data_IF_222586278840
#
_entry.id   IF_222586278840
#
_cell.length_a   1.000
_cell.length_b   1.000
_cell.length_c   1.000
_cell.angle_alpha   90.00
_cell.angle_beta   90.00
_cell.angle_gamma   90.00
#
_symmetry.space_group_name_H-M   'P 1'
#
loop_
_entity.id
_entity.type
_entity.pdbx_description
1 polymer ?
#
# COMPACT_ATOMS: atom_id res chain seq x y z
N UNK A 1 -8.20 10.35 -8.52
CA UNK A 1 -7.26 8.61 -8.72
C UNK A 1 -6.94 8.61 -9.58
N UNK A 2 -6.88 9.03 -11.32
CA UNK A 2 -6.54 8.85 -12.75
C UNK A 2 -4.92 9.17 -12.38
N UNK A 3 -4.85 10.94 -12.01
CA UNK A 3 -3.47 11.59 -12.31
C UNK A 3 -2.48 11.10 -11.17
N UNK A 4 -2.54 10.03 -10.95
CA UNK A 4 -1.14 9.41 -9.60
C UNK A 4 -0.76 8.26 -10.13
N UNK A 5 -1.40 7.40 -10.61
CA UNK A 5 -1.12 6.12 -11.52
C UNK A 5 -0.87 6.44 -13.14
N UNK A 6 -1.09 6.95 -13.54
CA UNK A 6 -0.43 7.99 -14.83
C UNK A 6 1.17 8.25 -15.12
N UNK A 7 1.61 9.01 -13.49
CA UNK A 7 2.50 9.31 -13.28
C UNK A 7 3.60 8.83 -13.03
N UNK A 8 3.50 7.57 -12.31
CA UNK A 8 4.53 6.28 -12.22
C UNK A 8 5.12 5.45 -13.46
N UNK A 9 4.43 5.25 -14.39
CA UNK A 9 4.71 4.72 -15.90
C UNK A 9 5.72 5.42 -16.50
N UNK A 10 5.88 7.25 -16.07
CA UNK A 10 7.10 7.69 -17.26
C UNK A 10 8.27 7.72 -15.87
N UNK A 11 8.38 7.11 -14.70
CA UNK A 11 9.76 7.51 -14.01
C UNK A 11 10.26 6.05 -13.27
N UNK A 12 9.43 4.85 -13.54
CA UNK A 12 10.22 3.69 -13.56
C UNK A 12 10.42 3.44 -12.08
N UNK A 13 9.66 4.05 -10.95
CA UNK A 13 10.36 4.47 -9.25
C UNK A 13 9.21 4.16 -8.69
N UNK A 14 9.12 2.87 -7.99
CA UNK A 14 7.99 2.34 -7.21
C UNK A 14 8.12 2.99 -5.92
N UNK A 15 7.58 4.66 -6.37
CA UNK A 15 7.56 5.53 -5.17
C UNK A 15 6.22 5.29 -4.30
N UNK A 16 5.13 4.62 -4.82
CA UNK A 16 4.01 4.28 -4.36
C UNK A 16 3.80 3.28 -3.21
N UNK A 17 3.88 3.13 -2.03
CA UNK A 17 3.27 2.15 -0.79
C UNK A 17 1.92 2.37 -1.03
N UNK A 18 1.39 1.49 -1.16
CA UNK A 18 -0.62 1.27 -1.16
C UNK A 18 -0.33 1.13 0.77
N UNK A 19 -1.23 1.41 1.26
CA UNK A 19 -1.98 1.50 2.33
C UNK A 19 -3.50 0.95 2.74
N UNK A 20 -3.54 -0.13 3.60
CA UNK A 20 -5.15 -0.96 3.52
C UNK A 20 -5.94 -0.45 4.60
N UNK A 21 -6.96 -0.08 4.76
CA UNK A 21 -7.92 0.02 6.00
C UNK A 21 -8.96 -0.87 5.65
N UNK A 22 -9.55 -1.36 4.56
CA UNK A 22 -10.47 -2.37 4.96
C UNK A 22 -10.03 -3.24 3.67
N UNK A 23 -10.97 -4.78 3.70
CA UNK A 23 -11.25 -5.39 2.32
C UNK A 23 -11.46 -5.01 1.22
N UNK A 24 -11.88 -3.90 0.77
CA UNK A 24 -12.49 -2.94 -0.29
C UNK A 24 -11.62 -3.67 -1.57
N UNK A 25 -10.30 -3.15 -1.40
CA UNK A 25 -9.47 -3.38 -2.38
C UNK A 25 -8.84 -4.71 -2.66
N UNK A 26 -8.87 -5.86 -1.64
CA UNK A 26 -8.83 -7.55 -1.71
C UNK A 26 -10.21 -7.97 -2.89
N UNK A 27 -11.56 -7.72 -2.56
CA UNK A 27 -12.29 -7.58 -3.57
C UNK A 27 -12.68 -7.15 -4.91
N UNK A 28 -12.21 -5.73 -4.95
CA UNK A 28 -11.95 -5.30 -6.09
C UNK A 28 -11.48 -6.29 -7.39
N UNK A 29 -12.93 -6.38 -8.25
CA UNK A 29 -11.99 -7.38 -9.61
C UNK A 29 -11.53 -6.24 -10.79
N UNK A 30 -11.42 -5.02 -10.62
CA UNK A 30 -11.22 -3.96 -11.51
C UNK A 30 -9.51 -4.04 -11.89
N UNK A 31 -8.93 -4.07 -12.48
CA UNK A 31 -7.92 -4.16 -13.31
C UNK A 31 -6.67 -4.19 -12.51
N UNK A 32 -7.06 -2.57 -12.03
CA UNK A 32 -5.67 -1.76 -11.47
C UNK A 32 -5.89 -2.26 -9.92
N UNK A 33 -6.97 -2.82 -9.61
CA UNK A 33 -6.76 -3.24 -8.17
C UNK A 33 -5.96 -4.76 -8.09
N UNK A 34 -6.05 -5.36 -9.47
CA UNK A 34 -5.26 -6.92 -9.35
C UNK A 34 -4.16 -6.14 -9.07
N UNK A 35 -3.39 -5.60 -10.20
CA UNK A 35 -2.35 -5.13 -10.76
C UNK A 35 -1.93 -4.95 -9.44
N UNK A 36 -2.46 -3.70 -8.53
CA UNK A 36 -2.02 -3.23 -7.40
C UNK A 36 -1.40 -4.16 -6.62
N UNK A 37 -2.50 -5.31 -6.58
CA UNK A 37 -1.69 -6.94 -5.25
C UNK A 37 -0.94 -7.65 -6.09
N UNK A 38 -0.81 -7.24 -7.31
CA UNK A 38 0.57 -8.38 -7.68
C UNK A 38 2.01 -7.32 -7.67
N UNK A 39 1.66 -6.45 -8.18
CA UNK A 39 2.45 -5.60 -8.72
C UNK A 39 3.60 -4.85 -7.13
N UNK A 40 2.92 -4.72 -5.63
CA UNK A 40 3.13 -4.07 -4.76
C UNK A 40 2.54 -4.75 -3.43
N UNK A 41 3.84 -4.34 -2.08
CA UNK A 41 3.45 -4.84 -1.13
C UNK A 41 2.33 -4.00 -0.49
N UNK A 42 1.48 -4.13 0.09
CA UNK A 42 -0.16 -3.72 0.86
C UNK A 42 0.05 -3.49 2.09
N UNK A 43 0.16 -2.31 2.73
CA UNK A 43 0.66 -2.39 4.14
C UNK A 43 -0.77 -2.56 4.66
N UNK A 44 -1.20 -3.48 5.61
CA UNK A 44 -2.27 -3.64 6.61
C UNK A 44 -2.36 -3.23 7.35
N UNK A 45 -3.34 -1.91 7.21
CA UNK A 45 -3.75 -1.28 8.82
C UNK A 45 -5.30 -1.56 9.17
N UNK A 46 -5.88 -2.35 8.30
CA UNK A 46 -7.39 -2.59 8.94
C UNK A 46 -7.60 -2.74 10.35
N UNK A 47 -6.55 -2.93 11.38
CA UNK A 47 -7.03 -3.19 12.87
C UNK A 47 -6.49 -1.72 13.71
N UNK A 48 -6.80 -0.31 12.93
CA UNK A 48 -6.06 0.92 13.33
C UNK A 48 -7.48 1.05 14.61
N UNK A 49 -7.83 0.30 14.96
CA UNK A 49 -9.15 0.65 15.96
C UNK A 49 -8.64 0.35 17.46
N UNK A 50 -7.86 -0.87 17.29
CA UNK A 50 -6.64 -2.32 17.75
C UNK A 50 -5.63 -1.26 18.55
N UNK A 51 -5.23 -0.16 19.41
CA UNK A 51 -3.96 0.87 19.86
C UNK A 51 -2.51 -0.39 19.58
N UNK A 52 -2.53 -1.44 20.44
CA UNK A 52 -1.72 -2.44 20.25
C UNK A 52 -1.09 -2.82 18.92
N UNK A 53 -2.38 -3.17 17.90
CA UNK A 53 -2.14 -4.25 16.64
C UNK A 53 -1.62 -2.82 16.00
N UNK A 54 -2.25 -1.67 15.52
CA UNK A 54 -2.33 -0.52 14.98
C UNK A 54 -0.92 -0.01 15.05
N UNK A 55 0.09 0.27 16.83
CA UNK A 55 1.14 0.39 16.47
C UNK A 55 2.39 -0.50 16.09
N UNK A 56 1.81 -1.68 16.20
CA UNK A 56 2.84 -2.62 15.59
C UNK A 56 2.80 -2.58 13.59
N UNK A 57 1.76 -2.54 13.55
CA UNK A 57 1.45 -2.76 11.75
C UNK A 57 2.49 -0.99 11.57
N UNK A 58 1.83 0.02 11.95
CA UNK A 58 2.56 1.18 12.00
C UNK A 58 4.07 1.32 12.07
N UNK A 59 4.49 0.10 12.61
CA UNK A 59 5.84 -0.06 12.73
C UNK A 59 7.19 -0.56 11.99
N UNK A 60 5.42 -1.70 11.77
CA UNK A 60 6.54 -2.32 10.15
C UNK A 60 6.16 -1.65 9.06
N UNK A 61 5.48 -0.60 8.94
CA UNK A 61 5.22 0.19 7.86
C UNK A 61 6.67 1.50 8.03
N UNK A 62 6.67 1.69 9.04
CA UNK A 62 7.71 2.77 8.69
C UNK A 62 9.31 2.33 8.11
N UNK A 63 9.38 0.79 8.87
CA UNK A 63 10.60 0.00 8.79
C UNK A 63 10.83 -0.58 7.37
N UNK A 64 9.38 -0.67 6.59
CA UNK A 64 9.73 -0.80 5.37
C UNK A 64 10.17 0.18 4.17
N UNK A 65 9.43 1.65 4.64
CA UNK A 65 9.69 2.63 3.89
C UNK A 65 10.74 3.42 4.44
N UNK A 66 11.33 2.93 4.97
CA UNK A 66 13.08 3.33 5.31
C UNK A 66 13.97 2.70 4.93
N UNK A 67 13.68 1.20 5.04
CA UNK A 67 14.22 0.45 4.09
C UNK A 67 14.17 0.46 2.80
N UNK A 68 13.17 0.56 2.14
CA UNK A 68 12.84 1.01 0.24
C UNK A 68 13.64 2.67 0.15
N UNK A 69 14.28 3.27 0.82
CA UNK A 69 14.90 4.38 0.83
C UNK A 69 17.00 4.48 0.72
N UNK A 70 16.82 3.06 -0.12
CA UNK A 70 18.34 2.97 -0.24
C UNK A 70 18.70 2.48 -1.25
#
# INVERSE_FOLDING_TARGET
MEGALANETTYNCSILFPLRLDQAVMQLKEDWAIDLRVSRHIGDISLWKDDIIYQQRFMEILHYLKSASV
#
